data_IF_692646371196
#
_entry.id   IF_692646371196
#
_cell.length_a   1.000
_cell.length_b   1.000
_cell.length_c   1.000
_cell.angle_alpha   90.00
_cell.angle_beta   90.00
_cell.angle_gamma   90.00
#
_symmetry.space_group_name_H-M   'P 1'
#
loop_
_entity.id
_entity.type
_entity.pdbx_description
1 polymer ?
#
# COMPACT_ATOMS: atom_id res chain seq x y z
N UNK A 1 -17.83 -7.66 -27.40
CA UNK A 1 -19.30 -7.93 -27.26
C UNK A 1 -19.24 -6.45 -25.91
N UNK A 2 -20.07 -6.01 -26.95
CA UNK A 2 -21.36 -4.23 -26.08
C UNK A 2 -22.63 -5.33 -25.32
N UNK A 3 -22.20 -4.95 -24.17
CA UNK A 3 -23.18 -5.31 -23.04
C UNK A 3 -24.14 -4.23 -23.16
N UNK A 4 -25.58 -4.48 -23.27
CA UNK A 4 -26.23 -3.37 -23.42
C UNK A 4 -26.51 -3.27 -22.20
N UNK A 5 -26.35 -1.68 -21.91
CA UNK A 5 -26.31 -1.18 -20.94
C UNK A 5 -27.87 -0.46 -20.75
N UNK A 6 -28.39 -1.65 -19.87
CA UNK A 6 -29.50 -1.29 -19.60
C UNK A 6 -29.63 -1.61 -18.13
N UNK A 7 -30.04 -0.44 -17.45
CA UNK A 7 -30.16 -0.19 -15.56
C UNK A 7 -28.96 -0.04 -14.88
N UNK A 8 -28.40 1.20 -15.41
CA UNK A 8 -27.38 1.78 -14.30
C UNK A 8 -28.05 2.59 -13.40
N UNK A 9 -28.02 2.49 -12.21
CA UNK A 9 -28.32 3.39 -11.33
C UNK A 9 -27.24 4.57 -10.96
N UNK A 10 -27.53 5.49 -11.53
CA UNK A 10 -26.39 6.85 -10.71
C UNK A 10 -27.37 7.57 -9.42
N UNK A 11 -25.85 7.85 -8.60
CA UNK A 11 -26.68 8.55 -7.20
C UNK A 11 -27.31 10.22 -7.47
N UNK A 12 -27.85 10.12 -7.04
CA UNK A 12 -29.59 11.67 -7.18
C UNK A 12 -28.47 12.84 -7.60
N UNK A 13 -29.39 13.17 -8.53
CA UNK A 13 -28.44 14.92 -9.35
C UNK A 13 -27.35 14.51 -10.07
N UNK A 14 -26.80 13.29 -10.29
CA UNK A 14 -25.91 12.57 -11.16
C UNK A 14 -26.41 12.70 -12.72
N UNK A 15 -25.93 13.30 -14.22
CA UNK A 15 -26.23 12.54 -14.84
C UNK A 15 -25.65 11.58 -15.82
N UNK A 16 -26.17 10.81 -16.69
CA UNK A 16 -25.93 9.79 -17.52
C UNK A 16 -24.34 9.96 -17.68
N UNK A 17 -23.17 8.83 -17.72
CA UNK A 17 -22.14 9.15 -18.07
C UNK A 17 -22.00 8.89 -19.19
N UNK A 18 -23.00 8.67 -20.43
CA UNK A 18 -23.04 7.72 -21.67
C UNK A 18 -22.14 8.57 -22.83
N UNK A 19 -22.32 7.83 -23.95
CA UNK A 19 -21.05 7.89 -25.41
C UNK A 19 -21.33 8.94 -25.54
N UNK A 20 -20.88 9.89 -26.07
CA UNK A 20 -20.55 11.23 -27.03
C UNK A 20 -20.59 12.81 -26.01
N UNK A 21 -20.10 12.50 -24.92
CA UNK A 21 -19.97 13.78 -24.57
C UNK A 21 -18.33 14.30 -24.46
N UNK A 22 -18.17 15.72 -24.22
CA UNK A 22 -16.91 16.32 -24.42
C UNK A 22 -16.43 16.17 -23.01
N UNK A 23 -15.24 16.35 -22.91
CA UNK A 23 -13.97 16.27 -22.11
C UNK A 23 -14.58 16.84 -20.85
N UNK A 24 -15.11 17.94 -21.30
CA UNK A 24 -15.44 19.59 -20.13
C UNK A 24 -16.95 18.73 -19.71
N UNK A 25 -17.44 18.47 -20.37
CA UNK A 25 -18.68 17.46 -19.39
C UNK A 25 -19.19 16.43 -18.67
N UNK A 26 -17.84 16.02 -19.31
CA UNK A 26 -17.72 14.41 -18.47
C UNK A 26 -16.93 14.81 -16.99
N UNK A 27 -16.06 15.72 -17.26
CA UNK A 27 -15.33 16.40 -15.91
C UNK A 27 -16.41 16.86 -14.82
N UNK A 28 -17.58 17.48 -15.33
CA UNK A 28 -18.78 18.25 -14.95
C UNK A 28 -19.57 17.03 -13.83
N UNK A 29 -19.69 16.16 -15.00
CA UNK A 29 -20.71 15.07 -14.61
C UNK A 29 -20.09 13.97 -13.19
N UNK A 30 -18.92 13.57 -13.48
CA UNK A 30 -18.14 13.31 -12.64
C UNK A 30 -17.75 14.07 -11.35
N UNK A 31 -17.60 15.05 -11.79
CA UNK A 31 -17.09 16.00 -10.29
C UNK A 31 -18.72 16.28 -9.36
N UNK A 32 -19.95 16.13 -9.90
CA UNK A 32 -21.31 15.86 -9.11
C UNK A 32 -21.81 14.60 -8.96
N UNK A 33 -21.60 13.53 -9.29
CA UNK A 33 -20.90 12.34 -9.13
C UNK A 33 -20.06 11.78 -7.97
N UNK A 34 -19.04 12.60 -7.58
CA UNK A 34 -18.20 12.35 -6.73
C UNK A 34 -18.46 13.37 -5.29
N UNK A 35 -19.27 14.21 -5.71
CA UNK A 35 -19.98 15.03 -4.63
C UNK A 35 -20.95 14.19 -3.97
N UNK A 36 -22.04 13.83 -4.86
CA UNK A 36 -23.56 13.04 -4.29
C UNK A 36 -22.78 11.87 -3.61
N UNK A 37 -21.60 11.09 -4.07
CA UNK A 37 -21.20 9.67 -3.15
C UNK A 37 -20.20 10.28 -1.92
N UNK A 38 -19.69 11.70 -1.70
CA UNK A 38 -18.90 12.34 -0.82
C UNK A 38 -19.96 12.56 0.04
N UNK A 39 -21.27 12.73 0.11
CA UNK A 39 -22.02 12.85 1.25
C UNK A 39 -22.99 12.00 1.46
N UNK A 40 -23.17 10.46 0.57
CA UNK A 40 -23.29 9.65 1.25
C UNK A 40 -23.10 8.46 2.08
N UNK A 41 -24.01 8.29 2.96
CA UNK A 41 -23.51 7.55 4.52
C UNK A 41 -23.32 5.95 3.61
N UNK A 42 -22.89 5.10 4.30
CA UNK A 42 -22.99 3.72 4.32
C UNK A 42 -24.17 3.33 4.59
N UNK A 43 -25.02 2.36 3.54
CA UNK A 43 -26.31 2.05 4.01
C UNK A 43 -26.85 0.80 3.35
N UNK A 44 -26.98 -0.24 4.21
CA UNK A 44 -27.85 -1.71 3.38
C UNK A 44 -28.30 -1.53 2.19
N UNK A 45 -29.19 -0.76 1.91
CA UNK A 45 -29.65 -0.59 0.49
C UNK A 45 -29.10 0.31 -0.61
N UNK A 46 -27.53 0.84 -0.19
CA UNK A 46 -26.64 1.12 -1.39
C UNK A 46 -25.47 0.31 -1.20
N UNK A 47 -25.64 -0.96 -0.52
CA UNK A 47 -24.83 -2.20 -1.03
C UNK A 47 -24.41 -2.00 -2.22
N UNK A 48 -25.27 -2.90 -3.22
CA UNK A 48 -25.39 -3.60 -4.53
C UNK A 48 -26.11 -2.48 -5.61
N UNK A 49 -26.70 -1.32 -5.17
CA UNK A 49 -27.32 -0.35 -5.66
C UNK A 49 -26.57 0.30 -6.90
N UNK A 50 -25.08 0.39 -6.47
CA UNK A 50 -24.22 1.03 -7.43
C UNK A 50 -23.29 0.34 -8.22
N UNK A 51 -23.30 -1.25 -7.94
CA UNK A 51 -22.47 -1.83 -8.77
C UNK A 51 -22.66 -1.78 -10.01
N UNK A 52 -23.80 -1.93 -10.94
CA UNK A 52 -23.67 -1.64 -12.43
C UNK A 52 -22.97 0.01 -13.01
N UNK A 53 -22.76 0.73 -11.95
CA UNK A 53 -22.41 1.86 -12.31
C UNK A 53 -20.52 1.76 -12.15
N UNK A 54 -20.35 1.19 -10.83
CA UNK A 54 -18.83 0.61 -10.71
C UNK A 54 -18.59 -0.18 -11.97
N UNK A 55 -19.01 -0.82 -12.68
CA UNK A 55 -18.53 -2.12 -13.28
C UNK A 55 -18.42 -1.03 -14.97
N UNK A 56 -19.67 0.41 -15.17
CA UNK A 56 -19.20 1.04 -16.30
C UNK A 56 -17.65 2.01 -15.97
N UNK A 57 -17.53 2.55 -14.88
CA UNK A 57 -16.19 3.12 -14.53
C UNK A 57 -15.29 2.32 -14.57
N UNK A 58 -15.28 0.94 -14.57
CA UNK A 58 -13.52 0.22 -15.00
C UNK A 58 -13.40 -0.14 -16.33
N UNK A 59 -14.14 0.66 -17.33
CA UNK A 59 -14.66 0.39 -18.89
C UNK A 59 -13.03 1.27 -19.18
N UNK A 60 -12.25 0.78 -20.00
CA UNK A 60 -11.07 1.60 -20.34
C UNK A 60 -11.26 2.91 -21.03
N UNK A 61 -12.23 3.38 -21.34
CA UNK A 61 -12.65 4.62 -21.76
C UNK A 61 -12.52 5.56 -20.50
N UNK A 62 -12.01 5.15 -19.47
CA UNK A 62 -12.08 6.08 -18.13
C UNK A 62 -10.72 5.47 -17.46
N UNK A 63 -10.77 4.63 -17.32
CA UNK A 63 -9.67 4.15 -16.83
C UNK A 63 -8.08 4.64 -17.47
N UNK A 64 -7.90 4.20 -18.87
CA UNK A 64 -6.92 4.74 -19.68
C UNK A 64 -7.57 5.95 -20.82
N UNK A 65 -8.61 7.22 -19.88
CA UNK A 65 -9.00 8.28 -20.50
C UNK A 65 -7.97 9.55 -20.61
N UNK A 66 -7.92 9.92 -21.54
CA UNK A 66 -6.42 10.87 -22.31
C UNK A 66 -6.32 11.88 -20.96
N UNK A 67 -7.63 12.45 -20.36
CA UNK A 67 -7.53 13.49 -19.34
C UNK A 67 -6.68 13.18 -18.14
N UNK A 68 -5.91 13.79 -17.44
CA UNK A 68 -5.62 12.95 -15.91
C UNK A 68 -6.88 13.67 -14.75
N UNK A 69 -7.74 14.45 -15.03
CA UNK A 69 -8.96 14.96 -13.99
C UNK A 69 -10.02 14.32 -14.28
N UNK A 70 -10.21 13.46 -15.52
CA UNK A 70 -11.39 12.71 -15.43
C UNK A 70 -10.87 11.01 -14.95
N UNK A 71 -9.45 10.42 -15.23
CA UNK A 71 -8.87 9.35 -14.20
C UNK A 71 -8.80 9.84 -12.64
N UNK A 72 -8.58 10.90 -12.31
CA UNK A 72 -8.89 10.72 -10.91
C UNK A 72 -10.07 10.93 -10.22
N UNK A 73 -11.17 11.82 -11.24
CA UNK A 73 -12.49 11.84 -10.49
C UNK A 73 -12.97 10.46 -10.51
N UNK A 74 -12.68 9.17 -11.59
CA UNK A 74 -12.99 8.47 -11.48
C UNK A 74 -12.87 7.74 -10.39
N UNK A 75 -10.97 7.47 -9.99
CA UNK A 75 -10.85 6.94 -9.08
C UNK A 75 -11.62 7.39 -7.46
N UNK A 76 -11.90 8.31 -7.40
CA UNK A 76 -12.51 9.10 -6.43
C UNK A 76 -13.57 8.49 -6.15
N UNK A 77 -14.80 8.58 -7.41
CA UNK A 77 -15.87 7.47 -7.67
C UNK A 77 -16.18 6.49 -6.93
N UNK A 78 -14.57 5.60 -7.78
CA UNK A 78 -14.88 4.36 -7.43
C UNK A 78 -14.39 4.10 -5.53
N UNK A 79 -13.68 4.60 -5.70
CA UNK A 79 -13.26 4.64 -3.94
C UNK A 79 -14.25 4.57 -2.87
N UNK A 80 -15.08 6.16 -3.10
CA UNK A 80 -16.64 6.02 -2.53
C UNK A 80 -17.25 5.07 -2.83
N UNK A 81 -17.40 4.54 -4.18
CA UNK A 81 -18.65 3.09 -3.74
C UNK A 81 -18.03 2.13 -3.09
N UNK A 82 -16.75 2.17 -2.97
CA UNK A 82 -16.17 0.97 -1.93
C UNK A 82 -16.66 0.64 -0.73
N UNK A 83 -16.73 2.56 -0.34
CA UNK A 83 -16.81 3.30 0.88
C UNK A 83 -18.40 2.72 1.09
N UNK A 84 -19.41 3.30 0.53
CA UNK A 84 -20.77 3.28 0.83
C UNK A 84 -21.41 1.77 0.65
N UNK A 85 -20.75 0.59 -0.53
CA UNK A 85 -21.11 -0.38 -0.40
C UNK A 85 -20.47 -1.38 0.52
N UNK A 86 -19.25 -1.05 1.34
CA UNK A 86 -18.86 -1.85 2.30
C UNK A 86 -20.11 -2.74 3.57
N UNK A 87 -19.79 -3.90 4.12
CA UNK A 87 -18.71 -4.83 3.52
C UNK A 87 -18.60 -5.07 2.84
N UNK A 88 -19.41 -4.95 1.27
CA UNK A 88 -19.64 -5.60 0.29
C UNK A 88 -18.46 -5.28 -0.64
N UNK A 89 -17.51 -6.14 -1.40
CA UNK A 89 -17.27 -5.19 -2.41
C UNK A 89 -18.23 -5.36 -3.77
N UNK A 90 -17.65 -4.03 -4.46
CA UNK A 90 -18.76 -3.75 -5.81
C UNK A 90 -18.20 -4.78 -6.75
N UNK A 91 -17.25 -5.28 -6.40
CA UNK A 91 -16.96 -6.30 -7.82
C UNK A 91 -16.29 -7.39 -7.13
N UNK A 92 -16.80 -8.70 -7.64
CA UNK A 92 -16.80 -10.09 -7.28
C UNK A 92 -15.58 -10.99 -8.11
N UNK A 93 -15.11 -10.53 -9.30
CA UNK A 93 -14.10 -10.95 -10.32
C UNK A 93 -12.67 -9.98 -9.57
N UNK A 94 -11.83 -11.39 -9.32
CA UNK A 94 -10.64 -10.90 -8.48
C UNK A 94 -9.73 -10.11 -9.64
N UNK A 95 -10.03 -10.25 -10.88
CA UNK A 95 -9.05 -9.53 -12.39
C UNK A 95 -9.77 -8.13 -12.35
N UNK A 96 -11.16 -7.75 -11.95
CA UNK A 96 -11.18 -6.34 -12.07
C UNK A 96 -10.84 -5.44 -10.49
N UNK A 97 -11.24 -6.48 -9.19
CA UNK A 97 -10.54 -5.94 -7.88
C UNK A 97 -8.61 -5.36 -8.54
N UNK A 98 -8.09 -6.63 -9.00
CA UNK A 98 -6.85 -6.17 -9.28
C UNK A 98 -6.56 -4.91 -10.01
N UNK A 99 -7.12 -4.74 -11.13
CA UNK A 99 -7.23 -3.79 -12.01
C UNK A 99 -7.97 -2.31 -11.27
N UNK A 100 -8.16 -2.40 -10.30
CA UNK A 100 -9.20 -1.36 -9.70
C UNK A 100 -7.68 -0.71 -8.51
N UNK A 101 -7.15 -1.77 -7.98
CA UNK A 101 -6.10 -0.93 -6.95
C UNK A 101 -4.78 -1.01 -7.63
N UNK A 102 -4.45 -1.66 -8.97
CA UNK A 102 -3.62 -0.86 -10.02
C UNK A 102 -3.73 0.49 -9.61
N UNK A 103 -4.97 0.87 -10.54
CA UNK A 103 -5.34 1.91 -11.30
C UNK A 103 -5.70 2.83 -9.64
N UNK A 104 -5.76 2.61 -8.88
CA UNK A 104 -5.52 3.44 -7.45
C UNK A 104 -3.91 4.00 -6.98
N UNK A 105 -3.35 3.07 -7.04
CA UNK A 105 -1.78 3.11 -7.08
C UNK A 105 -1.39 4.12 -8.00
N UNK A 106 -1.85 3.78 -9.22
CA UNK A 106 -1.58 4.80 -10.08
C UNK A 106 -1.94 6.42 -10.38
N UNK A 107 -3.00 6.47 -9.66
CA UNK A 107 -3.74 7.79 -9.18
C UNK A 107 -2.87 8.52 -8.31
N UNK A 108 -2.60 7.46 -7.37
CA UNK A 108 -1.75 7.95 -6.29
C UNK A 108 -0.43 8.45 -6.26
N UNK A 109 0.36 8.37 -7.37
CA UNK A 109 1.28 9.15 -8.28
C UNK A 109 1.30 10.83 -7.80
N UNK A 110 -0.05 11.46 -8.32
CA UNK A 110 -0.45 12.33 -8.17
C UNK A 110 -0.04 13.14 -7.25
N UNK A 111 0.54 12.48 -6.06
CA UNK A 111 0.56 13.08 -4.72
C UNK A 111 2.27 13.29 -4.43
N UNK A 112 2.97 12.82 -5.55
CA UNK A 112 4.40 13.29 -5.80
C UNK A 112 5.00 14.72 -5.51
N UNK A 113 3.85 15.34 -6.10
CA UNK A 113 3.73 16.99 -6.57
C UNK A 113 2.45 18.12 -6.15
N UNK A 114 2.86 18.56 -4.74
CA UNK A 114 1.95 19.03 -3.95
C UNK A 114 2.10 20.29 -4.73
N UNK A 115 2.49 21.11 -5.75
CA UNK A 115 2.35 21.99 -6.04
C UNK A 115 1.12 21.83 -7.22
N UNK A 116 0.21 20.77 -7.56
CA UNK A 116 -0.52 20.19 -8.38
C UNK A 116 -1.65 21.03 -8.01
N UNK A 117 -2.50 21.42 -8.84
CA UNK A 117 -3.98 22.30 -8.37
C UNK A 117 -5.00 21.31 -7.88
N UNK A 118 -4.81 19.44 -8.36
CA UNK A 118 -5.44 18.40 -8.05
C UNK A 118 -4.68 18.08 -6.82
N UNK A 119 -3.77 18.12 -5.89
CA UNK A 119 -3.65 17.50 -5.23
C UNK A 119 -4.39 17.59 -4.15
N UNK A 120 -4.92 18.11 -3.65
CA UNK A 120 -6.06 18.28 -2.50
C UNK A 120 -7.06 17.25 -2.61
N UNK A 121 -7.31 16.81 -4.08
CA UNK A 121 -7.72 15.47 -4.14
C UNK A 121 -7.12 14.15 -4.29
N UNK A 122 -6.26 14.33 -4.76
CA UNK A 122 -5.09 13.30 -4.80
C UNK A 122 -5.14 12.86 -3.04
N UNK A 123 -5.00 13.61 -2.00
CA UNK A 123 -4.72 13.74 -0.75
C UNK A 123 -5.99 13.18 -0.64
N UNK A 124 -7.62 13.29 -0.37
CA UNK A 124 -8.77 12.81 -0.27
C UNK A 124 -9.05 11.49 -1.04
N UNK A 125 -8.22 10.98 -1.89
CA UNK A 125 -8.58 9.70 -2.55
C UNK A 125 -7.26 8.55 -1.74
N UNK A 126 -6.11 8.66 -0.84
CA UNK A 126 -5.80 8.75 0.08
C UNK A 126 -5.75 8.08 1.07
N UNK A 127 -6.75 9.47 1.50
CA UNK A 127 -7.22 9.06 2.77
C UNK A 127 -8.63 8.24 2.78
N UNK A 128 -9.39 8.21 2.43
CA UNK A 128 -10.87 6.99 1.76
C UNK A 128 -10.19 6.29 1.62
N UNK A 129 -9.00 6.02 1.19
CA UNK A 129 -8.51 4.70 1.02
C UNK A 129 -8.09 4.03 1.92
N UNK A 130 -7.55 4.52 2.73
CA UNK A 130 -6.86 4.24 4.35
C UNK A 130 -8.01 4.25 5.67
N UNK A 131 -8.97 5.37 5.32
CA UNK A 131 -10.16 4.76 6.00
C UNK A 131 -10.91 3.69 6.23
N UNK A 132 -11.22 3.39 4.90
CA UNK A 132 -11.89 2.09 4.66
C UNK A 132 -10.85 0.98 4.21
N UNK A 133 -9.97 1.07 4.47
CA UNK A 133 -9.25 0.03 4.17
C UNK A 133 -9.22 -1.10 3.16
N UNK A 134 -9.06 -0.18 1.92
CA UNK A 134 -9.40 -1.30 0.62
C UNK A 134 -8.68 -1.83 0.43
N UNK A 135 -7.02 -1.45 0.30
CA UNK A 135 -6.58 -2.59 -0.04
C UNK A 135 -6.62 -3.92 0.95
N UNK A 136 -7.03 -3.61 2.20
CA UNK A 136 -7.06 -5.59 2.82
C UNK A 136 -8.00 -6.62 2.15
N UNK A 137 -8.78 -5.91 1.23
CA UNK A 137 -9.13 -6.91 0.07
C UNK A 137 -7.65 -7.79 -0.56
N UNK A 138 -6.70 -7.40 -0.74
CA UNK A 138 -5.43 -8.01 -1.29
C UNK A 138 -5.33 -9.34 -0.32
N UNK A 139 -5.86 -9.52 0.75
CA UNK A 139 -5.38 -10.67 1.81
C UNK A 139 -6.16 -11.65 0.94
N UNK A 140 -7.67 -11.78 0.35
CA UNK A 140 -8.66 -12.80 -0.36
C UNK A 140 -7.83 -12.75 -1.51
N UNK A 141 -7.18 -12.34 -2.05
CA UNK A 141 -6.81 -11.86 -3.64
C UNK A 141 -5.69 -12.96 -4.16
N UNK A 142 -5.36 -13.54 -5.26
CA UNK A 142 -4.24 -14.80 -5.51
C UNK A 142 -3.41 -13.46 -6.17
N UNK A 143 -2.11 -14.09 -5.74
CA UNK A 143 -1.41 -13.11 -6.08
C UNK A 143 -0.80 -11.62 -6.34
N UNK A 144 -1.17 -10.85 -5.01
CA UNK A 144 -1.63 -9.73 -5.08
C UNK A 144 -0.20 -9.44 -4.12
N UNK A 145 0.54 -9.88 -4.13
CA UNK A 145 1.93 -9.55 -3.77
C UNK A 145 2.45 -8.41 -4.74
N UNK A 146 2.42 -8.79 -5.58
CA UNK A 146 2.96 -7.65 -6.71
C UNK A 146 2.70 -6.04 -6.28
N UNK A 147 0.92 -6.21 -6.38
CA UNK A 147 -0.19 -4.82 -6.06
C UNK A 147 0.30 -4.37 -4.53
N UNK A 148 0.81 -5.16 -3.71
CA UNK A 148 1.25 -4.24 -2.18
C UNK A 148 2.54 -4.06 -2.30
N UNK A 149 3.66 -4.69 -2.99
CA UNK A 149 5.00 -3.83 -3.05
C UNK A 149 4.94 -2.91 -3.93
N UNK A 150 4.68 -2.87 -4.81
CA UNK A 150 4.01 -1.34 -5.63
C UNK A 150 3.54 -0.62 -5.08
N UNK A 151 2.13 -0.95 -4.35
CA UNK A 151 2.04 0.15 -3.18
C UNK A 151 2.87 1.07 -2.27
N UNK A 152 3.77 0.10 -1.71
CA UNK A 152 4.51 0.30 -0.51
C UNK A 152 5.84 1.09 -1.52
N UNK A 153 6.47 0.38 -2.42
CA UNK A 153 7.36 1.41 -3.39
C UNK A 153 6.97 2.97 -3.77
N UNK A 154 5.36 2.90 -4.04
CA UNK A 154 4.93 4.41 -4.40
C UNK A 154 5.12 5.24 -3.50
N UNK A 155 4.54 4.18 -1.71
CA UNK A 155 4.29 5.64 -0.49
C UNK A 155 5.87 5.42 -0.28
N UNK A 156 6.65 5.09 -0.35
CA UNK A 156 8.00 5.80 -0.06
C UNK A 156 8.65 6.83 -0.87
N UNK A 157 7.73 6.98 -2.07
CA UNK A 157 8.87 7.79 -3.00
C UNK A 157 7.96 9.12 -2.80
N UNK A 158 6.22 8.92 -2.69
CA UNK A 158 5.76 10.12 -2.51
C UNK A 158 6.13 10.65 -1.47
N UNK A 159 6.66 10.13 -0.22
CA UNK A 159 6.68 11.11 0.55
C UNK A 159 7.76 12.31 0.93
N UNK A 160 8.09 13.32 0.74
CA UNK A 160 8.78 14.16 0.53
C UNK A 160 8.35 15.39 1.71
N UNK A 161 9.23 16.57 1.52
CA UNK A 161 9.30 17.41 3.39
C UNK A 161 7.93 18.42 3.33
N UNK A 162 7.25 18.63 2.34
CA UNK A 162 5.84 19.07 2.48
C UNK A 162 4.47 18.20 2.78
N UNK A 163 4.12 18.72 3.76
CA UNK A 163 3.19 18.23 4.64
C UNK A 163 3.38 16.76 5.36
N UNK A 164 4.40 16.76 5.39
CA UNK A 164 5.15 15.34 6.08
C UNK A 164 4.19 14.68 6.92
N UNK A 165 4.66 15.02 8.07
CA UNK A 165 3.43 14.49 9.42
C UNK A 165 2.08 13.72 9.38
N UNK A 166 1.14 14.83 8.53
CA UNK A 166 -0.35 14.25 8.12
C UNK A 166 -0.37 13.38 6.91
N UNK A 167 0.71 13.43 5.83
CA UNK A 167 0.73 12.69 4.88
C UNK A 167 1.13 10.69 5.61
N UNK A 168 2.13 11.21 6.48
CA UNK A 168 3.16 10.01 6.93
C UNK A 168 2.27 9.16 8.04
N UNK A 169 1.10 9.60 8.69
CA UNK A 169 0.16 9.26 9.48
C UNK A 169 -0.63 8.19 8.49
N UNK A 170 -1.28 8.75 7.68
CA UNK A 170 -2.03 8.47 6.56
C UNK A 170 -1.76 6.94 5.78
N UNK A 171 -0.06 7.56 5.48
CA UNK A 171 0.57 6.21 4.94
C UNK A 171 0.46 4.87 5.39
N UNK A 172 1.14 5.43 6.95
CA UNK A 172 1.24 3.91 8.34
C UNK A 172 -0.10 3.58 8.71
N UNK A 173 -0.97 4.52 8.75
CA UNK A 173 -2.69 3.71 8.66
C UNK A 173 -2.88 2.66 7.78
N UNK A 174 -2.11 3.36 6.72
CA UNK A 174 -3.04 1.88 5.51
C UNK A 174 -2.27 1.29 4.58
N UNK A 175 -0.68 1.22 5.35
CA UNK A 175 0.39 -0.16 5.12
C UNK A 175 0.42 -0.61 6.53
N UNK A 176 0.23 -0.46 7.64
CA UNK A 176 0.56 -1.43 8.70
C UNK A 176 -0.44 -2.47 8.43
N UNK A 177 -1.70 -2.33 8.40
CA UNK A 177 -2.50 -3.47 8.36
C UNK A 177 -2.31 -4.53 6.98
N UNK A 178 -1.24 -4.28 5.90
CA UNK A 178 -0.90 -5.18 5.02
C UNK A 178 0.32 -5.88 5.23
N UNK A 179 0.69 -5.99 6.76
CA UNK A 179 1.84 -6.53 7.47
C UNK A 179 0.98 -7.19 8.59
N UNK A 180 0.24 -6.77 9.41
CA UNK A 180 0.13 -7.06 10.79
C UNK A 180 -1.07 -8.41 10.66
N UNK A 181 -2.06 -8.18 9.67
CA UNK A 181 -3.06 -9.29 8.94
C UNK A 181 -3.06 -9.99 8.11
N UNK A 182 -1.66 -10.03 7.75
CA UNK A 182 -1.32 -11.01 6.40
C UNK A 182 -0.98 -12.15 6.50
N UNK A 183 -1.29 -13.25 6.35
CA UNK A 183 -0.83 -14.34 6.44
C UNK A 183 0.03 -14.87 5.70
N UNK A 184 1.18 -14.06 5.29
CA UNK A 184 2.30 -14.45 4.47
C UNK A 184 2.57 -12.74 3.65
N UNK A 185 3.68 -12.28 4.95
CA UNK A 185 4.71 -11.03 3.76
C UNK A 185 5.49 -11.40 3.14
N UNK A 186 5.72 -11.31 1.68
CA UNK A 186 6.43 -11.11 0.25
C UNK A 186 8.10 -10.86 1.12
N UNK A 187 9.01 -12.05 0.61
CA UNK A 187 9.97 -11.18 0.92
C UNK A 187 10.38 -9.91 0.49
N UNK A 188 10.15 -9.31 -0.81
CA UNK A 188 10.20 -8.47 -1.69
C UNK A 188 10.03 -7.12 -0.90
N UNK A 189 8.94 -7.98 0.20
CA UNK A 189 8.31 -6.33 0.64
C UNK A 189 8.90 -5.65 1.60
N UNK A 190 10.05 -6.72 2.50
CA UNK A 190 11.08 -6.79 3.81
C UNK A 190 11.97 -6.16 3.26
N UNK A 191 12.84 -6.60 1.91
CA UNK A 191 13.59 -5.71 1.70
C UNK A 191 13.73 -4.43 0.89
N UNK A 192 11.94 -4.54 0.57
CA UNK A 192 11.80 -2.39 -0.03
C UNK A 192 11.91 -1.82 1.47
N UNK A 193 11.25 -2.34 2.51
CA UNK A 193 11.39 -1.38 3.65
C UNK A 193 12.38 -1.54 4.14
N UNK A 194 14.01 -2.71 4.45
CA UNK A 194 15.09 -2.82 5.17
C UNK A 194 15.84 -1.57 3.96
N UNK A 195 15.84 -1.44 2.91
CA UNK A 195 16.42 -0.68 2.05
C UNK A 195 16.05 0.65 2.47
N UNK A 196 14.92 1.19 2.78
CA UNK A 196 14.80 2.48 3.40
C UNK A 196 15.76 3.06 4.81
N UNK A 197 15.78 2.08 5.23
CA UNK A 197 16.69 2.60 7.02
C UNK A 197 18.15 2.34 6.91
N UNK A 198 18.79 1.98 5.66
CA UNK A 198 20.35 1.32 5.69
C UNK A 198 20.45 3.14 4.55
N UNK A 199 22.08 3.20 4.76
CA UNK A 199 22.58 3.59 3.46
C UNK A 199 23.00 2.88 1.89
N UNK A 200 22.35 3.91 1.19
CA UNK A 200 22.41 5.25 0.79
C UNK A 200 21.28 5.70 0.98
N UNK A 201 20.21 5.26 1.20
CA UNK A 201 18.61 5.37 0.94
C UNK A 201 18.61 6.16 2.60
N UNK A 202 19.27 5.71 3.13
CA UNK A 202 18.62 6.51 4.82
C UNK A 202 19.09 7.99 4.84
N UNK A 203 20.32 7.94 4.04
CA UNK A 203 20.59 10.10 3.90
C UNK A 203 19.96 10.75 2.46
N UNK A 204 19.91 9.72 1.78
CA UNK A 204 19.14 10.39 0.57
C UNK A 204 17.60 10.84 0.64
N UNK A 205 16.85 10.11 1.32
CA UNK A 205 15.21 10.10 1.86
C UNK A 205 15.02 9.84 3.14
N UNK A 206 15.63 11.11 4.47
CA UNK A 206 15.64 10.98 5.50
C UNK A 206 13.88 10.67 5.80
N UNK A 207 12.74 11.31 5.35
CA UNK A 207 11.09 11.11 5.63
C UNK A 207 11.30 9.95 4.81
N UNK A 208 11.44 9.45 4.32
CA UNK A 208 11.38 7.52 3.45
C UNK A 208 12.06 6.74 4.94
N UNK A 209 12.83 7.15 5.27
CA UNK A 209 13.92 6.52 6.88
C UNK A 209 12.68 6.28 7.70
N UNK A 210 12.05 7.59 7.82
CA UNK A 210 11.11 8.05 9.28
C UNK A 210 10.43 6.87 9.11
N UNK A 211 9.49 7.18 7.74
CA UNK A 211 8.34 6.37 7.74
C UNK A 211 8.47 5.07 7.85
N UNK A 212 9.87 4.17 7.16
CA UNK A 212 10.23 2.87 7.19
C UNK A 212 10.12 2.57 8.70
N UNK A 213 10.81 3.14 9.46
CA UNK A 213 11.07 3.14 11.47
C UNK A 213 9.86 3.16 11.68
N UNK A 214 8.59 3.78 11.31
CA UNK A 214 7.44 4.12 11.92
C UNK A 214 6.20 3.05 11.54
N UNK A 215 7.15 2.48 10.20
CA UNK A 215 5.87 0.93 9.58
C UNK A 215 6.09 -0.13 10.65
N UNK A 216 7.86 -0.28 10.60
CA UNK A 216 8.34 -1.13 11.55
C UNK A 216 8.42 -1.19 13.48
N UNK A 217 8.18 -0.01 13.57
CA UNK A 217 7.74 0.12 14.96
C UNK A 217 5.99 -0.72 15.08
N UNK A 218 5.36 -0.35 14.82
CA UNK A 218 4.00 -0.38 14.51
C UNK A 218 3.22 -1.70 14.26
N UNK A 219 4.44 -2.33 13.47
CA UNK A 219 4.11 -3.72 12.88
C UNK A 219 5.02 -4.52 13.42
N UNK A 220 6.00 -4.46 14.70
CA UNK A 220 6.52 -5.16 14.95
C UNK A 220 6.59 -6.84 15.89
N UNK A 221 5.40 -6.63 16.11
CA UNK A 221 4.80 -7.91 16.56
C UNK A 221 4.74 -9.43 15.52
N UNK A 222 4.11 -8.67 14.61
CA UNK A 222 3.85 -9.37 13.03
C UNK A 222 4.98 -9.51 12.48
N UNK A 223 6.04 -8.49 11.89
CA UNK A 223 7.07 -8.13 11.21
C UNK A 223 8.18 -9.25 11.74
N UNK A 224 8.55 -9.74 12.93
CA UNK A 224 9.41 -10.74 13.40
C UNK A 224 9.59 -11.89 13.18
N UNK A 225 9.05 -12.38 12.57
CA UNK A 225 8.68 -13.92 11.68
C UNK A 225 9.77 -13.79 10.75
N UNK A 226 9.39 -12.58 10.01
CA UNK A 226 10.02 -12.21 8.40
C UNK A 226 11.31 -11.93 8.29
N UNK A 227 11.48 -10.62 9.81
CA UNK A 227 13.06 -10.57 9.72
C UNK A 227 13.77 -11.52 10.12
N UNK A 228 13.41 -12.90 10.99
CA UNK A 228 13.77 -13.74 11.45
C UNK A 228 14.63 -14.65 10.21
N UNK A 229 13.14 -14.93 9.27
CA UNK A 229 13.35 -15.58 7.81
C UNK A 229 14.30 -15.13 7.02
N UNK A 230 14.31 -13.70 6.71
CA UNK A 230 15.27 -12.88 5.71
C UNK A 230 16.99 -13.17 6.64
N UNK A 231 17.24 -13.31 7.81
CA UNK A 231 18.19 -13.21 8.18
C UNK A 231 19.17 -14.28 7.87
N UNK A 232 18.13 -15.57 8.31
CA UNK A 232 18.10 -17.08 8.14
C UNK A 232 18.66 -17.34 6.60
N UNK A 233 17.41 -16.49 5.64
CA UNK A 233 18.23 -17.21 4.75
C UNK A 233 19.26 -16.06 3.93
N UNK A 234 19.80 -14.82 4.55
CA UNK A 234 21.27 -13.85 4.24
C UNK A 234 22.39 -14.99 4.83
N UNK A 235 21.80 -15.46 6.11
CA UNK A 235 23.00 -16.59 6.86
C UNK A 235 23.33 -17.51 6.57
N UNK A 236 22.34 -18.35 5.61
CA UNK A 236 22.68 -19.70 5.13
C UNK A 236 22.97 -19.67 3.39
N UNK A 237 22.85 -18.35 3.18
CA UNK A 237 23.59 -18.81 1.31
C UNK A 237 24.76 -18.55 1.32
N UNK A 238 25.30 -18.91 2.34
CA UNK A 238 27.13 -19.91 2.07
C UNK A 238 27.93 -18.16 2.34
N UNK A 239 27.87 -16.85 2.19
CA UNK A 239 28.59 -15.90 2.04
C UNK A 239 29.79 -16.17 3.27
N UNK A 240 30.81 -16.26 3.50
CA UNK A 240 31.51 -16.77 4.65
C UNK A 240 32.03 -15.31 5.39
N UNK A 241 31.47 -14.02 5.12
CA UNK A 241 31.57 -13.17 5.82
C UNK A 241 30.20 -12.65 6.54
N UNK A 242 29.69 -11.98 6.92
CA UNK A 242 27.97 -10.57 7.42
C UNK A 242 28.95 -9.17 6.58
N UNK A 243 28.10 -9.53 5.21
CA UNK A 243 28.30 -8.27 5.08
C UNK A 243 27.86 -7.12 5.90
N UNK A 244 29.07 -5.73 5.22
CA UNK A 244 28.80 -4.65 6.07
C UNK A 244 27.74 -3.99 6.27
N UNK A 245 26.72 -4.14 5.02
CA UNK A 245 24.88 -4.01 4.96
C UNK A 245 24.01 -4.26 6.23
N UNK A 246 24.63 -5.87 6.34
CA UNK A 246 23.49 -6.40 6.82
C UNK A 246 24.18 -5.97 8.57
N UNK A 247 25.14 -5.86 9.04
CA UNK A 247 25.62 -5.11 10.44
C UNK A 247 25.16 -3.53 10.71
N UNK A 248 25.13 -3.38 9.30
CA UNK A 248 24.31 -1.55 9.66
C UNK A 248 22.82 -1.86 9.68
N UNK A 249 22.13 -3.10 9.10
CA UNK A 249 20.82 -3.58 9.19
C UNK A 249 20.45 -4.08 10.72
N UNK A 250 21.35 -4.43 11.16
CA UNK A 250 21.00 -5.21 13.05
C UNK A 250 21.50 -3.59 13.49
N UNK A 251 21.92 -3.01 13.53
CA UNK A 251 22.32 -2.03 14.16
C UNK A 251 21.10 -0.73 13.86
N UNK A 252 20.67 -0.46 13.09
CA UNK A 252 19.59 -0.16 12.51
C UNK A 252 18.16 -0.35 13.50
N UNK A 253 17.82 -1.99 13.06
CA UNK A 253 16.77 -2.95 13.65
C UNK A 253 16.92 -2.37 15.18
N UNK A 254 17.87 -2.69 16.11
CA UNK A 254 18.29 -2.63 17.40
C UNK A 254 17.66 -1.22 17.78
N UNK A 255 18.13 -0.26 16.90
CA UNK A 255 18.32 1.23 17.20
C UNK A 255 16.81 2.03 17.11
N UNK A 256 15.71 0.54 16.10
CA UNK A 256 13.80 1.25 16.13
C UNK A 256 13.23 0.46 16.99
N UNK A 257 14.01 -0.66 16.85
CA UNK A 257 12.94 -1.36 18.39
C UNK A 257 14.01 -2.39 18.62
N UNK A 258 14.29 -2.72 19.87
CA UNK A 258 15.23 -3.07 20.62
C UNK A 258 14.40 -5.03 20.56
N UNK A 259 13.26 -4.90 20.87
CA UNK A 259 12.77 -6.77 20.53
C UNK A 259 12.96 -7.10 19.36
N UNK A 260 12.80 -6.36 18.38
CA UNK A 260 13.61 -7.20 17.22
C UNK A 260 14.66 -8.28 16.94
N UNK A 261 15.75 -7.56 18.04
CA UNK A 261 16.67 -8.36 18.39
C UNK A 261 16.06 -9.93 18.68
N UNK A 262 15.20 -10.23 19.60
CA UNK A 262 15.13 -11.57 19.75
C UNK A 262 15.03 -12.64 18.42
N UNK A 263 14.59 -11.64 17.38
CA UNK A 263 14.21 -12.54 15.80
C UNK A 263 15.31 -12.75 15.12
N UNK A 264 16.98 -11.91 15.37
CA UNK A 264 18.47 -11.52 14.76
C UNK A 264 19.40 -12.43 15.58
N UNK A 265 19.21 -12.02 17.08
CA UNK A 265 20.02 -13.00 17.77
C UNK A 265 20.60 -14.26 17.68
N UNK A 266 19.52 -15.12 17.31
CA UNK A 266 19.93 -16.61 17.67
C UNK A 266 19.67 -17.31 16.11
N UNK A 267 19.77 -16.22 15.00
CA UNK A 267 20.48 -16.58 13.62
C UNK A 267 22.31 -15.84 13.93
N UNK A 268 22.14 -14.75 14.99
CA UNK A 268 23.84 -14.75 14.47
C UNK A 268 24.56 -15.83 15.39
N UNK A 269 23.97 -16.15 16.56
CA UNK A 269 24.95 -17.40 17.49
C UNK A 269 24.88 -18.45 16.65
N UNK A 270 23.92 -18.49 15.63
CA UNK A 270 23.70 -19.87 14.82
C UNK A 270 24.93 -19.78 13.83
N UNK A 271 25.36 -19.11 13.30
CA UNK A 271 26.70 -18.56 12.32
C UNK A 271 27.59 -18.52 12.68
N UNK A 272 27.84 -17.58 13.75
CA UNK A 272 29.27 -17.84 14.80
C UNK A 272 29.66 -19.34 15.39
N UNK A 273 28.25 -20.17 16.07
CA UNK A 273 29.07 -21.44 15.98
C UNK A 273 29.08 -22.44 15.01
N UNK A 274 28.70 -22.12 13.44
CA UNK A 274 29.50 -22.65 12.38
C UNK A 274 30.79 -22.21 12.10
N UNK A 275 31.20 -21.12 12.36
CA UNK A 275 32.66 -20.72 11.83
C UNK A 275 33.74 -21.30 13.05
N UNK A 276 33.36 -20.92 14.18
CA UNK A 276 34.60 -21.44 15.42
C UNK A 276 33.53 -22.55 15.89
N UNK A 277 33.35 -24.06 15.42
CA UNK A 277 33.59 -24.80 16.29
C UNK A 277 33.96 -25.06 17.90
N UNK A 278 35.12 -24.88 17.80
CA UNK A 278 36.03 -25.28 18.92
C UNK A 278 36.08 -23.83 19.75
N UNK A 279 35.11 -22.95 19.64
CA UNK A 279 35.04 -21.42 20.52
C UNK A 279 34.05 -22.13 21.51
N UNK A 280 32.96 -23.27 21.44
CA UNK A 280 32.26 -23.62 22.34
C UNK A 280 32.66 -25.18 23.38
N UNK A 281 33.66 -25.61 22.71
CA UNK A 281 34.38 -26.52 23.25
C UNK A 281 35.38 -26.09 24.61
N UNK A 282 35.44 -24.59 24.77
CA UNK A 282 35.93 -24.21 25.69
C UNK A 282 34.89 -24.16 27.24
N UNK A 283 34.76 -24.75 28.36
CA UNK A 283 33.79 -23.69 29.30
C UNK A 283 33.40 -22.85 29.09
N UNK A 284 32.58 -22.56 29.68
CA UNK A 284 31.77 -21.23 29.90
C UNK A 284 32.46 -20.57 31.23
N UNK A 285 33.34 -20.51 31.89
CA UNK A 285 33.94 -20.42 33.25
C UNK A 285 34.98 -19.11 32.30
N UNK A 286 34.60 -17.54 32.82
CA UNK A 286 35.00 -16.37 32.55
C UNK A 286 34.83 -15.42 30.84
N UNK A 287 33.45 -14.77 30.96
CA UNK A 287 33.28 -13.63 31.56
C UNK A 287 32.11 -13.36 31.59
#
# INVERSE_FOLDING_TARGET
MTASIEGIVYPPGVRDLSEDISTDDLVRRLKECAQAFQSMAQDEENSLRFEPLAHLLISERFLDHRSQDVRLLVACCIADIFRVSAPDAPYKDECQIKMVLEFFIDQLKGLSNPNNPAFKRYFYLLENLSVVKTFNICFDLQNSQKIVCDLFKLMFKIINDHQFLKLQRIIVDLLSPLINEADLVPAELINIIFNHIIEPKKTQNKNACILAQEILRKTASSIGTYVQAYFTNQFYLGKPNVSERLCDLIYELHSINRGMMAFVIPQLEGKLKSWCPFLLSLPYTIL
#
